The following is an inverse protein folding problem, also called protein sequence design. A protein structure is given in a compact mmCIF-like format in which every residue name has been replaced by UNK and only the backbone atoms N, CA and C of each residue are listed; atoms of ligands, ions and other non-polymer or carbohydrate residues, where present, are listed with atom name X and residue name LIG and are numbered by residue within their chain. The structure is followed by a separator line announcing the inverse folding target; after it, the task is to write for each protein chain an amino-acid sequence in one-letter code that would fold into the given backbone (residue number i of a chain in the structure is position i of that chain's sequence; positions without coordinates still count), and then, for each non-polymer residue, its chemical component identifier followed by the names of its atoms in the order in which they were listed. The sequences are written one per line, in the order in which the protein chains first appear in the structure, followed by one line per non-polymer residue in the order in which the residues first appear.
data_IF_460128370768
#
_entry.id   IF_460128370768
#
_cell.length_a   1.000
_cell.length_b   1.000
_cell.length_c   1.000
_cell.angle_alpha   90.00
_cell.angle_beta   90.00
_cell.angle_gamma   90.00
#
_symmetry.space_group_name_H-M   'P 1'
#
loop_
_entity.id
_entity.type
_entity.pdbx_description
1 polymer ?
#
# COMPACT_ATOMS: atom_id res chain seq x y z
N UNK A 1 6.45 -21.18 33.54
CA UNK A 1 7.01 -19.67 33.58
C UNK A 1 6.38 -19.53 31.75
N UNK A 2 5.23 -19.05 31.76
CA UNK A 2 4.28 -18.25 31.91
C UNK A 2 4.68 -16.64 31.91
N UNK A 3 4.89 -16.81 30.17
CA UNK A 3 4.56 -14.80 29.96
C UNK A 3 3.84 -14.90 28.73
N UNK A 4 3.35 -15.20 27.72
CA UNK A 4 3.01 -15.11 25.97
C UNK A 4 1.52 -14.27 26.07
N UNK A 5 0.88 -13.49 27.21
CA UNK A 5 -0.27 -12.77 26.46
C UNK A 5 0.23 -11.46 27.33
N UNK A 6 -0.79 -10.44 26.70
CA UNK A 6 -0.34 -8.97 26.68
C UNK A 6 0.78 -8.85 26.23
N UNK A 7 0.80 -7.94 24.88
CA UNK A 7 0.01 -6.64 24.50
C UNK A 7 0.01 -6.88 23.05
N UNK A 8 -1.81 -6.97 22.76
CA UNK A 8 -2.50 -7.03 21.81
C UNK A 8 -4.12 -6.26 21.88
N UNK A 9 -4.02 -4.95 22.48
CA UNK A 9 -5.17 -4.37 23.13
C UNK A 9 -5.31 -2.95 23.33
N UNK A 10 -3.83 -1.72 23.07
CA UNK A 10 -4.29 -0.25 23.01
C UNK A 10 -3.61 0.12 21.91
N UNK A 11 -4.48 0.77 21.47
CA UNK A 11 -3.87 1.54 20.16
C UNK A 11 -5.12 2.21 19.08
N UNK A 12 -6.06 1.39 19.10
CA UNK A 12 -7.11 1.53 17.75
C UNK A 12 -8.54 2.18 18.74
N UNK A 13 -7.85 2.98 19.88
CA UNK A 13 -9.64 3.70 20.59
C UNK A 13 -9.69 4.70 19.97
N UNK A 14 -9.12 5.45 18.83
CA UNK A 14 -9.39 7.15 18.47
C UNK A 14 -9.74 7.12 17.18
N UNK A 15 -9.52 6.36 16.52
CA UNK A 15 -9.92 6.40 15.41
C UNK A 15 -11.36 6.44 14.66
N UNK A 16 -11.98 5.84 15.89
CA UNK A 16 -13.42 5.47 15.53
C UNK A 16 -14.27 6.39 16.01
N UNK A 17 -13.81 7.75 15.57
CA UNK A 17 -14.88 9.29 15.39
C UNK A 17 -15.59 9.57 14.31
N UNK A 18 -15.23 9.01 13.60
CA UNK A 18 -16.19 8.71 11.90
C UNK A 18 -17.39 8.01 12.45
N UNK A 19 -18.37 8.74 12.67
CA UNK A 19 -19.74 8.51 13.31
C UNK A 19 -20.62 8.16 11.83
N UNK A 20 -20.22 7.12 11.36
CA UNK A 20 -20.59 6.75 10.14
C UNK A 20 -22.42 5.99 10.53
N UNK A 21 -23.42 7.24 10.29
CA UNK A 21 -24.69 6.82 10.66
C UNK A 21 -25.03 5.48 9.44
N UNK A 22 -24.98 4.93 9.52
CA UNK A 22 -25.33 3.02 8.51
C UNK A 22 -26.81 3.29 8.70
N UNK A 23 -27.66 4.14 7.76
CA UNK A 23 -28.85 3.66 7.68
C UNK A 23 -28.80 2.47 7.06
N UNK A 24 -29.56 1.24 7.72
CA UNK A 24 -30.12 0.03 7.05
C UNK A 24 -30.68 0.28 5.99
N UNK A 25 -29.96 0.52 4.65
CA UNK A 25 -31.22 0.73 3.26
C UNK A 25 -31.09 -0.85 3.36
N UNK A 26 -32.48 -1.55 2.83
CA UNK A 26 -31.98 -2.75 1.62
C UNK A 26 -31.86 -2.98 0.96
N UNK A 27 -30.64 -2.87 0.38
CA UNK A 27 -30.22 -2.94 -1.12
C UNK A 27 -30.67 -4.25 -1.78
N UNK A 28 -30.98 -4.54 -2.56
CA UNK A 28 -31.79 -5.27 -3.97
C UNK A 28 -29.88 -6.51 -3.69
N UNK A 29 -30.85 -7.66 -3.56
CA UNK A 29 -30.59 -8.87 -4.45
C UNK A 29 -28.55 -8.93 -4.51
N UNK A 30 -28.01 -8.38 -3.90
CA UNK A 30 -26.43 -8.54 -4.25
C UNK A 30 -25.76 -9.17 -3.19
N UNK A 31 -25.44 -10.29 -3.38
CA UNK A 31 -24.33 -11.20 -2.28
C UNK A 31 -22.69 -11.03 -2.55
N UNK A 32 -22.36 -9.98 -1.52
CA UNK A 32 -21.08 -9.93 -1.82
C UNK A 32 -20.08 -10.95 -1.12
N UNK A 33 -19.08 -10.93 -0.82
CA UNK A 33 -17.82 -11.82 -0.95
C UNK A 33 -16.61 -11.62 -0.69
N UNK A 34 -16.41 -11.05 0.56
CA UNK A 34 -14.91 -10.45 0.56
C UNK A 34 -14.03 -12.03 0.62
N UNK A 35 -13.00 -11.88 -0.77
CA UNK A 35 -12.14 -13.22 -0.30
C UNK A 35 -10.41 -12.20 0.06
N UNK A 36 -9.68 -13.28 0.78
CA UNK A 36 -8.52 -13.25 0.94
C UNK A 36 -7.28 -13.79 -0.07
N UNK A 37 -6.54 -12.35 -0.42
CA UNK A 37 -5.42 -13.29 -1.63
C UNK A 37 -4.28 -13.88 -0.63
N UNK A 38 -4.52 -13.54 0.07
CA UNK A 38 -3.06 -14.56 0.96
C UNK A 38 -3.75 -15.77 1.41
N UNK A 39 -5.09 -16.12 1.47
CA UNK A 39 -4.97 -17.28 1.13
C UNK A 39 -4.80 -18.42 -0.27
N UNK A 40 -5.10 -17.63 -0.97
CA UNK A 40 -4.55 -18.61 -2.44
C UNK A 40 -3.40 -17.82 -2.90
N UNK A 41 -2.33 -16.63 -1.85
CA UNK A 41 -1.05 -16.77 -2.65
C UNK A 41 -0.14 -15.98 -1.37
N UNK A 42 -0.04 -17.35 -0.45
CA UNK A 42 1.02 -17.11 0.31
C UNK A 42 2.46 -16.54 0.15
N UNK A 43 2.81 -15.28 -0.07
CA UNK A 43 3.49 -14.63 -0.45
C UNK A 43 3.47 -13.16 -1.13
N UNK A 44 4.60 -12.52 -0.13
CA UNK A 44 4.65 -10.95 -0.20
C UNK A 44 4.37 -10.46 -2.16
N UNK A 45 4.08 -8.87 -1.80
CA UNK A 45 3.45 -8.54 -3.09
C UNK A 45 4.73 -8.39 -4.15
N UNK A 46 5.84 -8.08 -3.35
CA UNK A 46 7.18 -7.52 -4.32
C UNK A 46 7.87 -9.04 -4.39
N UNK A 47 7.38 -10.17 -4.29
CA UNK A 47 8.03 -11.56 -4.44
C UNK A 47 6.98 -11.89 -5.79
N UNK A 48 5.59 -11.33 -5.85
CA UNK A 48 4.85 -11.89 -6.57
C UNK A 48 4.74 -11.27 -7.66
N UNK A 49 5.38 -9.82 -7.62
CA UNK A 49 5.41 -9.04 -8.47
C UNK A 49 6.69 -9.08 -10.06
N UNK A 50 7.85 -10.01 -8.70
CA UNK A 50 8.81 -10.20 -9.63
C UNK A 50 8.67 -11.54 -10.61
N UNK A 51 7.81 -12.23 -10.29
CA UNK A 51 7.04 -13.78 -10.99
C UNK A 51 6.56 -13.39 -12.11
N UNK A 52 5.73 -11.69 -12.17
CA UNK A 52 4.79 -11.32 -13.09
C UNK A 52 5.85 -11.46 -14.36
N UNK A 53 6.02 -11.77 -15.27
CA UNK A 53 7.04 -11.80 -16.23
C UNK A 53 6.46 -12.17 -17.74
N UNK A 54 6.64 -11.18 -19.18
CA UNK A 54 6.30 -10.92 -20.21
C UNK A 54 5.41 -9.64 -20.57
N UNK A 55 5.45 -9.68 -22.25
CA UNK A 55 4.82 -8.51 -22.79
C UNK A 55 3.36 -7.89 -22.02
N UNK A 56 3.01 -8.47 -21.30
CA UNK A 56 1.35 -7.98 -20.89
C UNK A 56 1.63 -7.86 -19.35
N UNK A 57 2.76 -7.53 -18.87
CA UNK A 57 3.27 -6.81 -17.08
C UNK A 57 2.96 -5.27 -17.13
N UNK A 58 1.83 -6.11 -16.20
CA UNK A 58 1.04 -4.87 -15.50
C UNK A 58 0.28 -3.98 -16.15
N UNK A 59 -0.66 -4.78 -16.89
CA UNK A 59 -1.49 -4.42 -18.09
C UNK A 59 -2.44 -3.36 -17.29
N UNK A 60 -2.95 -3.48 -15.59
CA UNK A 60 -4.19 -2.23 -15.48
C UNK A 60 -3.16 -1.33 -14.84
N UNK A 61 -2.13 -1.21 -14.40
CA UNK A 61 -1.37 -0.41 -13.72
C UNK A 61 -0.94 0.75 -14.92
N UNK A 62 -0.63 0.07 -16.30
CA UNK A 62 -0.20 0.44 -17.62
C UNK A 62 -1.43 1.26 -17.82
N UNK A 63 -2.95 1.32 -17.56
CA UNK A 63 -3.48 2.26 -17.85
C UNK A 63 -4.05 3.37 -17.46
N UNK A 64 -3.16 3.96 -15.84
CA UNK A 64 -3.69 5.03 -15.21
C UNK A 64 -1.82 5.38 -15.36
N UNK A 65 -0.86 5.43 -15.72
CA UNK A 65 0.53 5.90 -15.34
C UNK A 65 1.40 5.83 -16.79
N UNK A 66 1.96 6.67 -17.52
CA UNK A 66 2.72 6.92 -18.65
C UNK A 66 3.88 5.52 -18.09
N UNK A 67 4.40 5.17 -19.71
CA UNK A 67 5.53 4.36 -20.10
C UNK A 67 6.96 4.38 -19.14
N UNK A 68 6.98 5.77 -19.26
CA UNK A 68 8.37 6.18 -18.72
C UNK A 68 8.41 6.60 -17.43
N UNK A 69 7.27 6.22 -16.34
CA UNK A 69 6.99 6.06 -14.87
C UNK A 69 6.63 4.66 -14.60
N UNK A 70 6.71 4.09 -15.30
CA UNK A 70 6.08 2.19 -14.73
C UNK A 70 7.03 2.10 -13.65
N UNK A 71 8.21 1.76 -14.63
CA UNK A 71 9.21 1.35 -13.69
C UNK A 71 9.34 1.80 -12.24
N UNK A 72 8.77 3.21 -12.05
CA UNK A 72 8.77 4.17 -10.51
C UNK A 72 7.67 3.30 -9.71
N UNK A 73 6.46 2.64 -10.24
CA UNK A 73 5.19 2.58 -9.97
C UNK A 73 4.88 0.88 -9.67
N UNK A 74 5.72 -0.08 -10.56
CA UNK A 74 5.61 -1.52 -10.75
C UNK A 74 6.60 -1.88 -9.43
N UNK A 75 7.76 -1.10 -9.11
CA UNK A 75 8.27 -1.61 -7.70
C UNK A 75 7.66 -1.27 -6.43
N UNK A 76 7.75 -2.39 -5.90
CA UNK A 76 6.92 -2.06 -4.05
C UNK A 76 7.15 -0.47 -3.83
N UNK A 77 6.10 0.19 -3.20
CA UNK A 77 6.12 1.44 -3.09
C UNK A 77 7.08 1.69 -1.70
N UNK A 78 7.36 2.67 -1.31
CA UNK A 78 8.10 2.55 0.36
C UNK A 78 7.10 4.00 1.20
N UNK A 79 6.60 3.66 2.60
CA UNK A 79 6.15 4.43 3.00
C UNK A 79 5.92 4.33 4.26
N UNK A 80 6.53 5.47 5.62
CA UNK A 80 6.73 5.39 6.90
C UNK A 80 5.27 5.51 7.42
N UNK A 81 4.90 4.16 7.95
CA UNK A 81 3.68 3.88 8.57
C UNK A 81 3.90 4.57 10.02
N UNK A 82 4.48 4.13 10.50
CA UNK A 82 4.61 4.88 12.18
C UNK A 82 5.33 6.34 12.18
N UNK A 83 5.49 7.00 10.96
CA UNK A 83 5.04 8.29 10.85
C UNK A 83 3.70 9.06 10.60
N UNK A 84 3.02 8.16 10.13
CA UNK A 84 1.51 8.97 9.52
C UNK A 84 0.45 8.45 10.77
N UNK A 85 0.68 8.96 12.21
CA UNK A 85 0.33 9.50 13.35
C UNK A 85 -0.57 9.79 13.10
N UNK A 86 -1.25 11.37 12.34
CA UNK A 86 -1.85 11.80 12.51
C UNK A 86 -2.27 12.66 10.84
N UNK A 87 -3.47 13.57 10.80
CA UNK A 87 -4.08 13.87 9.37
C UNK A 87 -3.66 15.07 8.59
N UNK A 88 -2.85 15.76 10.05
CA UNK A 88 -2.17 17.31 9.34
C UNK A 88 -0.81 16.74 8.72
N UNK A 89 0.00 15.50 9.21
CA UNK A 89 0.95 15.09 8.40
C UNK A 89 0.81 15.30 6.82
N UNK A 90 -0.43 14.64 6.34
CA UNK A 90 -0.92 14.73 5.01
C UNK A 90 -0.45 16.13 4.43
N UNK A 91 -0.71 17.24 4.80
CA UNK A 91 -0.25 18.44 4.39
C UNK A 91 1.17 18.99 4.18
N UNK A 92 1.75 17.83 5.23
CA UNK A 92 3.59 18.33 4.75
C UNK A 92 3.58 18.82 3.79
N UNK A 93 4.49 18.68 3.13
CA UNK A 93 5.26 19.68 1.17
C UNK A 93 6.27 19.63 1.42
N UNK A 94 6.90 18.36 2.63
CA UNK A 94 8.27 17.78 2.23
C UNK A 94 7.73 16.22 2.26
N UNK A 95 8.90 15.60 1.71
CA UNK A 95 8.96 14.14 2.19
C UNK A 95 9.65 14.18 3.49
N UNK A 96 9.39 13.07 4.39
CA UNK A 96 9.74 12.99 5.49
C UNK A 96 11.58 12.64 5.62
N UNK A 97 11.99 12.92 6.69
CA UNK A 97 13.23 12.37 6.90
C UNK A 97 13.61 10.79 6.73
N UNK A 98 14.77 10.47 6.51
CA UNK A 98 14.97 9.07 6.52
C UNK A 98 15.04 8.07 7.67
N UNK A 99 15.30 8.79 8.69
CA UNK A 99 15.20 8.41 9.87
C UNK A 99 13.60 8.42 10.79
N UNK A 100 12.79 9.00 9.97
CA UNK A 100 10.95 8.85 10.19
C UNK A 100 10.68 7.99 9.10
N UNK A 101 11.46 7.27 8.61
CA UNK A 101 10.50 5.77 7.91
C UNK A 101 11.30 4.55 8.56
N UNK A 102 11.97 4.85 9.66
CA UNK A 102 11.86 3.72 10.78
C UNK A 102 11.01 2.86 10.88
N UNK A 103 10.87 1.78 11.13
CA UNK A 103 9.53 0.61 11.52
C UNK A 103 9.52 0.28 12.93
N UNK A 104 9.31 0.49 13.73
CA UNK A 104 8.83 -0.07 15.18
C UNK A 104 8.66 -1.77 15.29
N UNK A 105 7.35 -1.60 14.12
CA UNK A 105 7.79 -2.98 14.48
C UNK A 105 8.46 -4.58 13.99
N UNK A 106 9.46 -3.84 12.63
CA UNK A 106 10.35 -4.70 13.10
C UNK A 106 11.57 -4.52 13.10
N UNK A 107 12.16 -3.06 14.24
CA UNK A 107 12.89 -2.35 14.97
C UNK A 107 13.67 -2.07 14.00
N UNK A 108 13.51 -1.82 12.44
CA UNK A 108 14.49 -1.64 11.34
C UNK A 108 14.41 -0.08 10.45
N UNK A 109 15.68 0.24 10.26
CA UNK A 109 15.72 1.44 9.27
C UNK A 109 15.49 0.82 7.94
N UNK A 110 15.08 2.11 7.26
CA UNK A 110 14.80 2.02 5.48
C UNK A 110 16.28 2.07 4.99
N UNK A 111 16.55 1.11 4.10
CA UNK A 111 17.44 1.14 3.05
C UNK A 111 17.81 2.21 2.27
N UNK A 112 18.94 2.61 2.25
CA UNK A 112 19.44 3.98 1.27
C UNK A 112 18.66 3.83 0.26
N UNK A 113 19.14 2.81 -0.64
CA UNK A 113 18.12 2.35 -1.54
C UNK A 113 16.63 2.79 -1.73
N UNK A 114 16.46 2.02 -0.78
CA UNK A 114 14.47 2.40 -0.91
C UNK A 114 14.08 3.90 -0.52
N UNK A 115 15.02 4.62 0.30
CA UNK A 115 14.91 5.91 0.42
C UNK A 115 14.92 7.08 -0.74
N UNK A 116 16.24 6.63 -1.17
CA UNK A 116 16.16 7.00 -2.68
C UNK A 116 15.23 6.91 -3.68
N UNK A 117 14.46 5.99 -3.87
CA UNK A 117 13.50 5.22 -4.31
C UNK A 117 12.43 6.62 -4.04
N UNK A 118 11.92 6.27 -2.78
CA UNK A 118 11.00 7.21 -2.31
C UNK A 118 11.16 8.95 -3.00
N UNK A 119 12.49 9.04 -2.59
CA UNK A 119 12.75 10.53 -3.30
C UNK A 119 13.07 10.82 -5.01
N UNK A 120 12.47 9.45 -5.72
CA UNK A 120 12.59 9.57 -6.95
C UNK A 120 11.05 9.72 -7.61
N UNK A 121 10.30 9.23 -7.00
CA UNK A 121 8.97 8.79 -7.04
C UNK A 121 8.25 10.65 -6.68
N UNK A 122 9.16 10.66 -5.32
CA UNK A 122 8.58 12.40 -5.05
C UNK A 122 8.77 13.52 -5.83
N UNK A 123 9.71 13.21 -6.78
CA UNK A 123 10.10 14.35 -7.80
C UNK A 123 9.48 14.22 -9.11
N UNK A 124 9.28 12.77 -9.37
CA UNK A 124 8.93 12.20 -10.87
C UNK A 124 7.43 12.37 -10.90
N UNK A 125 6.95 12.49 -9.77
CA UNK A 125 5.00 12.60 -9.71
C UNK A 125 4.69 14.08 -9.31
N UNK A 126 6.01 15.14 -8.65
CA UNK A 126 5.61 16.56 -8.85
C UNK A 126 4.95 16.53 -7.35
N UNK A 127 4.73 15.86 -6.28
CA UNK A 127 4.15 15.21 -5.51
C UNK A 127 4.10 16.89 -4.75
N UNK A 128 3.10 17.47 -4.15
CA UNK A 128 2.76 18.83 -3.17
C UNK A 128 3.00 18.60 -1.64
N UNK A 129 2.20 17.37 -1.55
CA UNK A 129 2.30 17.04 -0.16
C UNK A 129 1.79 15.62 0.13
N UNK A 130 2.25 15.27 1.16
CA UNK A 130 1.68 14.28 1.63
C UNK A 130 0.80 13.15 1.85
N UNK A 131 -0.13 14.14 1.59
CA UNK A 131 -1.54 13.36 1.25
C UNK A 131 -1.36 12.47 -0.39
N UNK A 132 -0.95 13.73 -0.72
CA UNK A 132 -0.71 13.12 -2.62
C UNK A 132 0.46 11.93 -2.39
N UNK A 133 1.31 12.09 -1.93
CA UNK A 133 2.27 10.70 -1.89
C UNK A 133 1.63 9.82 -1.48
N UNK A 134 0.48 9.58 -0.59
CA UNK A 134 -0.27 8.52 -0.06
C UNK A 134 -1.50 7.91 -0.84
N UNK A 135 -1.38 8.92 -1.54
CA UNK A 135 -3.10 8.35 -2.39
C UNK A 135 -2.05 8.07 -3.61
N UNK A 136 -0.82 8.48 -4.15
CA UNK A 136 0.06 7.58 -4.62
C UNK A 136 -0.14 6.22 -4.58
N UNK A 137 0.62 6.49 -3.07
CA UNK A 137 1.29 4.66 -2.48
C UNK A 137 0.03 3.77 -2.45
N UNK A 138 -1.24 3.73 -2.36
CA UNK A 138 -2.42 3.46 -1.90
C UNK A 138 -2.65 2.65 -3.66
N UNK A 139 -2.37 3.91 -4.63
CA UNK A 139 -3.23 3.68 -5.89
C UNK A 139 -2.27 2.55 -6.52
N UNK A 140 -0.94 2.88 -6.34
CA UNK A 140 0.11 1.77 -7.08
C UNK A 140 0.04 0.34 -6.67
N UNK A 141 -0.23 0.24 -4.75
CA UNK A 141 -0.55 -0.80 -4.21
C UNK A 141 -1.65 -1.60 -4.83
N UNK A 142 -2.78 -1.10 -5.02
CA UNK A 142 -4.10 -1.41 -5.53
C UNK A 142 -3.74 -2.06 -7.11
N UNK A 143 -3.12 -1.36 -7.76
CA UNK A 143 -3.19 -1.74 -9.01
C UNK A 143 -1.60 -2.73 -9.01
N UNK A 144 -1.26 -2.72 -8.73
CA UNK A 144 -0.13 -4.03 -8.49
C UNK A 144 -0.56 -5.35 -8.04
N UNK A 145 -1.63 -5.23 -7.18
CA UNK A 145 -2.12 -6.52 -6.72
C UNK A 145 -3.22 -6.67 -7.56
N UNK A 146 -3.84 -5.57 -8.44
CA UNK A 146 -4.70 -6.28 -9.26
C UNK A 146 -4.15 -7.27 -10.48
N UNK A 147 -2.82 -6.40 -10.91
CA UNK A 147 -1.96 -7.05 -12.13
C UNK A 147 -1.91 -8.82 -11.78
N UNK A 148 -0.99 -8.64 -10.28
CA UNK A 148 -0.88 -10.08 -9.91
C UNK A 148 -2.11 -10.93 -9.71
N UNK A 149 -3.11 -10.38 -9.48
CA UNK A 149 -4.58 -11.08 -9.49
C UNK A 149 -5.21 -11.85 -10.77
N UNK A 150 -4.94 -10.48 -11.83
CA UNK A 150 -5.19 -11.25 -13.31
C UNK A 150 -4.09 -12.19 -13.52
N UNK A 151 -3.23 -11.96 -13.20
CA UNK A 151 -2.28 -13.02 -13.86
C UNK A 151 -2.50 -14.37 -13.10
N UNK A 152 -2.98 -14.19 -11.67
CA UNK A 152 -3.37 -15.94 -11.04
C UNK A 152 -4.39 -16.07 -11.79
N UNK A 153 -5.16 -15.12 -12.11
CA UNK A 153 -6.41 -16.10 -12.78
C UNK A 153 -6.40 -16.18 -13.86
N UNK A 154 -5.38 -15.96 -14.74
CA UNK A 154 -4.93 -16.42 -16.11
C UNK A 154 -4.48 -17.70 -16.20
N UNK A 155 -2.97 -17.99 -15.64
CA UNK A 155 -2.79 -19.17 -15.00
C UNK A 155 -3.60 -20.19 -14.60
N UNK A 156 -4.40 -20.07 -13.83
CA UNK A 156 -5.52 -21.35 -13.28
C UNK A 156 -6.89 -21.69 -13.68
N UNK A 157 -7.14 -20.18 -14.74
CA UNK A 157 -8.15 -20.72 -16.03
C UNK A 157 -7.71 -21.19 -17.31
#
# INVERSE_FOLDING_TARGET
MRKTHFIQQRGWSEMDRCRCDCKKTKLLGIKLRFLDYFKFMASSIDSLAKNVKGEREFRETAKYFPEDKLDLVTRKGVYPYDYMDSWEKCEETRLPSKNEFYNKMTESDISHKDYEHAKTVWKAFNIKNFGEYSDLYVKTDVLILSDIMEHFIEMFA
#
